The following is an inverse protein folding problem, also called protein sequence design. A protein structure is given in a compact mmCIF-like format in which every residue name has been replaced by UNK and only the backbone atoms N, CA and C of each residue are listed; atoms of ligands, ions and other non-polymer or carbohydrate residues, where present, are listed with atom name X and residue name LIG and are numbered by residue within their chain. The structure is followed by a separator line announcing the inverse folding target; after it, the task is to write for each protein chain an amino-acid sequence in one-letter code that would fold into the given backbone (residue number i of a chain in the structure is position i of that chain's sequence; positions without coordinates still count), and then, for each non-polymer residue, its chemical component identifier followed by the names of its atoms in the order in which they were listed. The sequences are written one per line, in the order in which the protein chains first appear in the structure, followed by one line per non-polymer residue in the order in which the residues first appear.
data_IF_969784188090
#
_entry.id   IF_969784188090
#
_cell.length_a   1.000
_cell.length_b   1.000
_cell.length_c   1.000
_cell.angle_alpha   90.00
_cell.angle_beta   90.00
_cell.angle_gamma   90.00
#
_symmetry.space_group_name_H-M   'P 1'
#
loop_
_entity.id
_entity.type
_entity.pdbx_description
1 polymer ?
#
# COMPACT_ATOMS: atom_id res chain seq x y z
N UNK A 1 53.28 16.43 23.55
CA UNK A 1 53.86 15.27 24.22
C UNK A 1 54.33 14.34 23.00
N UNK A 2 55.42 14.35 22.95
CA UNK A 2 56.62 14.28 23.57
C UNK A 2 56.83 12.97 24.45
N UNK A 3 57.10 11.78 24.38
CA UNK A 3 58.56 11.45 23.90
C UNK A 3 58.94 10.46 22.91
N UNK A 4 59.97 10.55 22.13
CA UNK A 4 60.95 9.36 21.62
C UNK A 4 61.88 9.17 22.28
N UNK A 5 62.24 7.73 22.56
CA UNK A 5 63.35 7.37 23.06
C UNK A 5 63.82 5.66 22.18
N UNK A 6 64.64 5.29 21.66
CA UNK A 6 66.28 6.10 21.76
C UNK A 6 67.17 5.10 21.10
N UNK A 7 67.95 5.45 20.31
CA UNK A 7 68.61 3.96 19.44
C UNK A 7 69.82 4.23 19.95
N UNK A 8 70.86 3.19 19.28
CA UNK A 8 72.12 2.58 19.65
C UNK A 8 72.73 2.94 20.70
N UNK A 9 74.17 2.51 20.65
CA UNK A 9 74.36 0.81 20.14
C UNK A 9 75.92 0.41 21.02
N UNK A 10 76.55 -0.59 20.56
CA UNK A 10 77.90 -1.18 20.64
C UNK A 10 78.24 -2.52 21.34
N UNK A 11 79.27 -3.56 20.89
CA UNK A 11 80.78 -3.09 20.40
C UNK A 11 80.88 -4.14 19.67
N UNK A 12 81.90 -3.91 18.46
CA UNK A 12 83.12 -4.86 17.83
C UNK A 12 84.26 -5.12 19.01
N UNK A 13 84.82 -6.13 18.92
CA UNK A 13 86.05 -5.62 19.43
C UNK A 13 86.17 -7.74 18.79
N UNK A 14 88.00 -7.48 18.16
CA UNK A 14 88.88 -7.93 17.44
C UNK A 14 89.73 -8.78 17.12
N UNK A 15 90.39 -8.80 16.04
CA UNK A 15 91.77 -9.83 16.22
C UNK A 15 93.00 -9.56 16.89
N UNK A 16 93.25 -11.00 17.56
CA UNK A 16 94.86 -10.98 17.94
C UNK A 16 95.36 -12.21 17.35
N UNK A 17 96.16 -12.31 16.39
CA UNK A 17 97.47 -12.86 15.70
C UNK A 17 97.89 -12.26 16.68
N UNK A 18 99.37 -13.46 17.25
CA UNK A 18 100.54 -12.91 17.40
C UNK A 18 101.72 -14.45 17.30
N UNK A 19 102.18 -14.78 17.06
CA UNK A 19 103.09 -15.04 16.63
C UNK A 19 104.27 -16.16 17.72
N UNK A 20 104.80 -17.04 17.04
CA UNK A 20 106.27 -17.54 17.41
C UNK A 20 107.47 -16.91 17.21
N UNK A 21 108.22 -16.88 17.58
CA UNK A 21 109.55 -17.39 17.10
C UNK A 21 110.83 -18.05 18.43
N UNK A 22 111.56 -18.83 18.31
CA UNK A 22 112.58 -18.93 17.76
C UNK A 22 114.03 -18.88 20.25
N UNK A 23 114.60 -19.36 19.72
CA UNK A 23 115.50 -20.76 19.49
C UNK A 23 116.88 -20.96 20.42
N UNK A 24 117.60 -21.91 20.30
CA UNK A 24 119.18 -22.45 20.93
C UNK A 24 119.26 -22.09 22.67
N UNK A 25 119.73 -23.54 23.25
CA UNK A 25 121.15 -23.67 23.22
C UNK A 25 121.20 -25.18 23.20
N UNK A 26 122.30 -25.89 22.31
CA UNK A 26 123.30 -26.79 22.20
C UNK A 26 124.14 -26.88 23.20
N UNK A 27 123.84 -28.20 23.94
CA UNK A 27 125.67 -28.43 24.52
C UNK A 27 125.30 -30.09 24.81
N UNK A 28 126.29 -30.71 24.11
CA UNK A 28 126.65 -32.06 24.23
C UNK A 28 127.64 -31.90 24.93
N UNK A 29 128.26 -33.00 25.93
CA UNK A 29 129.05 -34.56 25.27
C UNK A 29 128.62 -35.51 25.67
N UNK A 30 129.62 -36.56 24.91
CA UNK A 30 128.82 -38.21 24.55
C UNK A 30 129.46 -38.64 25.44
N UNK A 31 128.77 -39.69 25.66
CA UNK A 31 129.35 -41.44 25.62
C UNK A 31 129.27 -42.04 26.84
N UNK A 32 127.42 -42.95 27.24
CA UNK A 32 127.71 -44.20 27.22
C UNK A 32 126.75 -45.32 27.41
N UNK A 33 125.71 -45.57 26.37
CA UNK A 33 124.97 -47.12 26.66
C UNK A 33 124.51 -47.12 27.25
N UNK A 34 123.22 -47.13 27.25
CA UNK A 34 122.08 -48.26 27.43
C UNK A 34 120.78 -48.19 26.73
N UNK A 35 120.77 -48.89 25.38
CA UNK A 35 119.44 -48.51 24.44
C UNK A 35 118.17 -49.33 25.35
N UNK A 36 117.07 -49.17 26.41
CA UNK A 36 116.06 -49.64 26.29
C UNK A 36 115.46 -50.09 25.40
N UNK A 37 115.00 -50.92 24.69
CA UNK A 37 113.97 -51.37 23.77
C UNK A 37 112.52 -51.21 23.92
N UNK A 38 112.16 -50.06 23.40
CA UNK A 38 110.91 -49.87 23.05
C UNK A 38 109.63 -50.55 22.32
N UNK A 39 108.72 -51.10 22.45
CA UNK A 39 107.75 -52.06 21.87
C UNK A 39 107.37 -51.42 20.79
N UNK A 40 107.41 -51.99 19.58
CA UNK A 40 106.95 -51.27 18.62
C UNK A 40 105.49 -51.26 18.82
N UNK A 41 104.44 -50.31 18.37
CA UNK A 41 103.04 -49.92 18.21
C UNK A 41 102.43 -51.48 16.76
N UNK A 42 101.55 -51.73 17.39
CA UNK A 42 101.15 -53.02 16.73
C UNK A 42 99.71 -52.69 16.23
N UNK A 43 99.56 -52.25 14.97
CA UNK A 43 98.04 -52.11 14.35
C UNK A 43 97.20 -53.15 14.19
N UNK A 44 95.99 -53.41 14.46
CA UNK A 44 95.17 -54.12 14.24
C UNK A 44 93.88 -53.73 13.33
N UNK A 45 93.30 -54.58 12.62
CA UNK A 45 92.18 -54.45 11.34
C UNK A 45 91.07 -55.56 12.14
N UNK A 46 90.16 -54.19 12.45
CA UNK A 46 88.65 -55.00 12.94
C UNK A 46 87.46 -54.63 11.91
N UNK A 47 86.36 -55.22 12.27
CA UNK A 47 85.02 -55.25 11.81
C UNK A 47 83.91 -55.38 12.84
N UNK A 48 82.83 -54.91 12.76
CA UNK A 48 81.77 -55.31 13.47
C UNK A 48 80.41 -54.81 12.57
N UNK A 49 79.57 -55.79 12.40
CA UNK A 49 78.38 -55.57 11.76
C UNK A 49 77.32 -55.61 12.84
N UNK A 50 76.52 -54.50 12.64
CA UNK A 50 74.93 -54.26 13.34
C UNK A 50 73.57 -54.54 12.15
N UNK A 51 72.47 -55.08 13.06
CA UNK A 51 71.56 -55.60 11.83
C UNK A 51 70.73 -54.54 11.88
N UNK A 52 69.61 -54.38 10.94
CA UNK A 52 69.07 -53.02 10.85
C UNK A 52 68.76 -52.61 9.34
N UNK A 53 67.50 -52.41 8.63
CA UNK A 53 67.30 -51.84 7.83
C UNK A 53 67.75 -50.04 7.38
N UNK A 54 67.77 -49.62 8.51
CA UNK A 54 67.36 -48.26 8.45
C UNK A 54 68.59 -47.74 8.37
N UNK A 55 70.06 -48.08 8.79
CA UNK A 55 71.06 -47.56 8.75
C UNK A 55 71.52 -46.76 7.69
N UNK A 56 70.85 -47.05 6.37
CA UNK A 56 71.02 -45.90 5.45
C UNK A 56 70.05 -44.45 5.59
N UNK A 57 69.44 -44.44 6.07
CA UNK A 57 68.59 -43.40 6.32
C UNK A 57 69.75 -42.19 7.08
N UNK A 58 70.37 -42.87 8.21
CA UNK A 58 71.43 -42.36 9.21
C UNK A 58 72.75 -41.81 8.68
N UNK A 59 72.97 -42.90 7.94
CA UNK A 59 74.66 -42.37 6.75
C UNK A 59 73.97 -41.21 5.73
N UNK A 60 72.90 -41.13 5.15
CA UNK A 60 72.74 -40.23 4.65
C UNK A 60 72.53 -39.00 5.32
N UNK A 61 71.82 -38.96 6.38
CA UNK A 61 71.42 -37.40 7.35
C UNK A 61 72.50 -37.32 8.14
N UNK A 62 73.30 -38.07 8.68
CA UNK A 62 74.30 -38.20 9.72
C UNK A 62 75.32 -39.23 10.43
N UNK A 63 75.88 -39.07 9.04
CA UNK A 63 77.21 -39.88 8.89
C UNK A 63 78.65 -39.62 9.99
N UNK A 64 78.49 -38.54 10.37
CA UNK A 64 79.26 -37.69 11.23
C UNK A 64 78.99 -37.70 12.86
N UNK A 65 77.80 -37.72 12.94
CA UNK A 65 77.31 -38.34 14.64
C UNK A 65 77.22 -39.89 14.77
N UNK A 66 77.18 -40.50 13.39
CA UNK A 66 77.27 -42.15 13.78
C UNK A 66 78.94 -42.45 13.71
N UNK A 67 79.98 -41.96 13.31
CA UNK A 67 80.96 -42.06 13.37
C UNK A 67 81.76 -41.54 14.61
N UNK A 68 81.21 -40.59 15.26
CA UNK A 68 81.60 -40.47 16.60
C UNK A 68 81.16 -41.36 17.56
N UNK A 69 79.41 -41.59 17.33
CA UNK A 69 79.27 -42.59 18.53
C UNK A 69 79.74 -43.58 18.38
N UNK A 70 79.96 -44.29 16.98
CA UNK A 70 80.83 -45.69 17.09
C UNK A 70 81.94 -45.57 17.67
N UNK A 71 83.26 -44.83 17.22
CA UNK A 71 84.32 -44.51 17.74
C UNK A 71 84.19 -44.46 18.97
N UNK A 72 83.48 -43.86 19.65
CA UNK A 72 83.49 -43.53 21.34
C UNK A 72 83.40 -45.36 21.94
N UNK A 73 82.06 -45.50 21.52
CA UNK A 73 81.28 -47.24 22.32
C UNK A 73 82.20 -47.99 21.50
N UNK A 74 83.49 -48.09 20.82
CA UNK A 74 84.57 -49.47 20.58
C UNK A 74 85.90 -48.58 21.42
N UNK A 75 86.39 -47.46 21.37
CA UNK A 75 86.91 -47.19 22.60
C UNK A 75 86.45 -47.99 24.03
N UNK A 76 85.06 -47.80 24.54
CA UNK A 76 84.69 -48.33 25.94
C UNK A 76 85.22 -49.67 25.91
N UNK A 77 84.58 -50.64 24.90
CA UNK A 77 84.99 -51.63 24.54
C UNK A 77 85.82 -52.64 24.49
N UNK A 78 87.08 -51.78 24.07
CA UNK A 78 88.48 -52.13 23.73
C UNK A 78 89.35 -51.35 25.15
N UNK A 79 89.15 -50.62 25.90
CA UNK A 79 89.42 -49.99 26.55
C UNK A 79 91.21 -49.42 26.67
N UNK A 80 90.55 -48.99 25.39
CA UNK A 80 91.79 -47.73 24.40
C UNK A 80 91.22 -46.41 24.32
N UNK A 81 92.25 -45.46 23.77
CA UNK A 81 92.10 -44.22 23.81
C UNK A 81 91.53 -43.81 22.51
N UNK A 82 90.51 -43.29 22.31
CA UNK A 82 90.04 -43.01 20.65
C UNK A 82 90.44 -42.36 19.49
N UNK A 83 91.35 -41.88 19.90
CA UNK A 83 92.58 -41.28 19.49
C UNK A 83 93.56 -42.70 18.73
N UNK A 84 93.48 -43.70 18.89
CA UNK A 84 93.99 -44.84 18.72
C UNK A 84 93.12 -45.79 17.74
N UNK A 85 91.37 -45.65 17.32
CA UNK A 85 90.76 -46.08 16.70
C UNK A 85 90.79 -44.69 15.21
N UNK A 86 91.16 -45.23 14.24
CA UNK A 86 91.07 -44.64 12.78
C UNK A 86 90.91 -45.56 11.71
N UNK A 87 90.37 -44.95 10.64
CA UNK A 87 89.82 -45.14 9.35
C UNK A 87 88.57 -45.94 9.26
N UNK A 88 87.74 -45.54 10.30
CA UNK A 88 86.23 -45.67 10.53
C UNK A 88 85.63 -45.40 9.11
N UNK A 89 85.07 -46.96 8.43
CA UNK A 89 84.63 -47.22 7.14
C UNK A 89 83.04 -48.09 7.69
N UNK A 90 82.10 -46.90 7.04
CA UNK A 90 80.85 -47.62 6.59
C UNK A 90 80.39 -48.41 5.72
N UNK A 91 80.17 -49.02 5.60
CA UNK A 91 79.40 -50.17 4.34
C UNK A 91 77.80 -50.37 4.59
N UNK A 92 77.28 -50.38 3.70
CA UNK A 92 75.53 -50.36 3.39
C UNK A 92 75.46 -51.92 3.19
N UNK A 93 74.36 -51.96 4.35
CA UNK A 93 73.91 -53.53 4.21
C UNK A 93 73.12 -53.79 5.86
N UNK A 94 73.20 -54.98 6.67
CA UNK A 94 73.90 -54.54 7.90
C UNK A 94 74.58 -53.62 8.37
N UNK A 95 74.74 -52.82 8.85
CA UNK A 95 75.88 -51.47 8.80
C UNK A 95 77.44 -52.61 9.16
N UNK A 96 78.17 -52.55 8.50
CA UNK A 96 79.33 -52.99 8.70
C UNK A 96 80.52 -52.07 8.96
N UNK A 97 80.97 -52.15 10.11
CA UNK A 97 82.43 -51.13 10.33
C UNK A 97 83.32 -51.55 10.52
N UNK A 98 84.05 -50.85 9.36
CA UNK A 98 85.86 -51.33 9.06
C UNK A 98 86.40 -50.39 10.29
N UNK A 99 87.47 -50.86 10.65
CA UNK A 99 88.37 -49.94 11.31
C UNK A 99 89.65 -50.39 11.60
N UNK A 100 90.86 -49.20 12.38
CA UNK A 100 92.15 -49.72 12.58
C UNK A 100 92.18 -49.51 14.07
N UNK A 101 92.95 -49.86 14.72
CA UNK A 101 93.11 -49.94 16.15
C UNK A 101 94.42 -50.21 16.51
N UNK A 102 95.62 -49.25 17.45
CA UNK A 102 96.88 -48.97 17.40
C UNK A 102 96.64 -49.29 18.91
N UNK A 103 97.54 -50.62 19.80
CA UNK A 103 97.87 -51.07 21.02
C UNK A 103 98.78 -51.48 21.10
N UNK A 104 99.52 -51.83 22.21
CA UNK A 104 100.91 -52.84 22.75
C UNK A 104 100.30 -53.85 22.60
N UNK A 105 101.56 -54.67 22.16
CA UNK A 105 101.90 -56.13 22.38
C UNK A 105 101.14 -57.13 22.99
N UNK A 106 100.37 -56.73 24.41
CA UNK A 106 100.48 -57.25 25.63
C UNK A 106 98.62 -57.90 25.25
N UNK A 107 98.14 -57.71 24.38
CA UNK A 107 96.49 -57.86 24.28
C UNK A 107 96.58 -58.35 22.62
N UNK A 108 96.21 -59.65 22.53
CA UNK A 108 95.73 -59.98 21.08
C UNK A 108 94.88 -59.76 20.56
N UNK A 109 94.87 -59.85 18.95
CA UNK A 109 93.47 -59.62 18.44
C UNK A 109 92.66 -60.12 18.25
N UNK A 110 92.36 -61.24 18.59
CA UNK A 110 91.28 -62.57 18.61
C UNK A 110 90.44 -61.90 20.04
N UNK A 111 90.99 -61.27 21.14
CA UNK A 111 90.88 -60.65 22.77
C UNK A 111 90.09 -59.51 22.24
N UNK A 112 90.46 -58.59 21.99
CA UNK A 112 89.80 -57.67 21.07
C UNK A 112 88.58 -57.84 20.34
N UNK A 113 88.78 -58.34 18.85
CA UNK A 113 87.48 -58.66 18.28
C UNK A 113 86.45 -59.16 19.42
N UNK A 114 86.63 -60.18 20.23
CA UNK A 114 85.68 -60.72 21.38
C UNK A 114 84.57 -60.03 22.32
N UNK A 115 85.86 -58.86 22.79
CA UNK A 115 85.41 -57.43 23.36
C UNK A 115 84.69 -56.86 22.33
N UNK A 116 84.91 -56.41 21.27
CA UNK A 116 84.08 -55.52 20.29
C UNK A 116 82.63 -56.46 19.74
N UNK A 117 82.81 -57.84 19.72
CA UNK A 117 81.92 -58.63 19.71
C UNK A 117 80.53 -58.24 20.56
N UNK A 118 81.20 -59.09 21.96
CA UNK A 118 80.20 -59.06 22.84
C UNK A 118 80.06 -57.42 23.61
N UNK A 119 80.49 -56.18 22.95
CA UNK A 119 79.78 -54.95 23.81
C UNK A 119 78.08 -54.69 22.88
N UNK A 120 77.42 -54.00 23.68
CA UNK A 120 76.14 -53.55 23.40
C UNK A 120 76.16 -53.14 22.25
N UNK A 121 76.82 -51.44 22.35
CA UNK A 121 76.95 -50.92 21.15
C UNK A 121 74.90 -49.89 21.53
N UNK A 122 74.92 -49.26 22.94
CA UNK A 122 73.60 -48.75 23.22
C UNK A 122 73.30 -47.47 22.60
N UNK A 123 74.55 -46.73 22.22
CA UNK A 123 73.65 -45.20 21.86
C UNK A 123 74.12 -45.79 20.54
N UNK A 124 74.31 -46.24 19.49
CA UNK A 124 74.19 -46.73 18.06
C UNK A 124 73.08 -47.50 17.57
N UNK A 125 72.09 -48.24 19.13
CA UNK A 125 70.98 -48.44 18.51
C UNK A 125 70.05 -47.32 19.11
N UNK A 126 70.35 -46.23 20.19
CA UNK A 126 69.63 -45.05 20.40
C UNK A 126 69.09 -44.46 18.98
N UNK A 127 70.32 -44.18 18.09
CA UNK A 127 70.63 -43.16 17.25
C UNK A 127 69.54 -44.30 16.03
N UNK A 128 69.18 -45.16 15.76
CA UNK A 128 68.53 -46.18 15.09
C UNK A 128 67.15 -45.90 15.43
N UNK A 129 66.47 -45.65 16.35
CA UNK A 129 65.44 -45.44 17.26
C UNK A 129 64.61 -44.13 17.29
N UNK A 130 65.63 -43.43 17.12
CA UNK A 130 65.11 -41.92 16.74
C UNK A 130 64.57 -41.05 15.75
N UNK A 131 65.25 -41.96 14.43
CA UNK A 131 65.09 -41.87 13.00
C UNK A 131 64.28 -42.21 12.43
N UNK A 132 63.76 -43.03 13.25
CA UNK A 132 62.35 -43.70 12.36
C UNK A 132 60.94 -43.38 13.07
N UNK A 133 60.95 -42.25 14.63
CA UNK A 133 59.70 -41.90 14.88
C UNK A 133 59.51 -40.78 14.63
N UNK A 134 60.39 -39.95 14.25
CA UNK A 134 60.38 -38.07 14.02
C UNK A 134 59.85 -38.26 12.61
N UNK A 135 59.79 -38.99 11.80
CA UNK A 135 59.35 -38.74 10.20
C UNK A 135 57.45 -39.47 10.75
N UNK A 136 56.99 -39.94 11.40
CA UNK A 136 55.38 -40.60 11.73
C UNK A 136 54.82 -39.00 11.92
N UNK A 137 55.68 -38.73 12.72
CA UNK A 137 54.90 -37.50 13.47
C UNK A 137 55.07 -36.25 12.58
N UNK A 138 55.61 -35.80 11.63
CA UNK A 138 55.76 -35.04 10.83
C UNK A 138 54.33 -35.17 9.71
N UNK A 139 54.20 -36.72 9.30
CA UNK A 139 53.29 -37.06 8.38
C UNK A 139 52.10 -36.85 8.61
N UNK A 140 51.70 -37.11 10.02
CA UNK A 140 50.51 -37.13 10.81
C UNK A 140 50.07 -35.87 11.34
N UNK A 141 51.14 -34.67 11.30
CA UNK A 141 51.00 -33.41 11.40
C UNK A 141 50.24 -32.98 10.33
N UNK A 142 50.76 -32.82 9.59
CA UNK A 142 50.48 -32.72 7.52
C UNK A 142 49.01 -33.19 7.44
N UNK A 143 48.91 -34.69 7.58
CA UNK A 143 47.06 -35.06 7.29
C UNK A 143 46.34 -33.79 8.38
N UNK A 144 46.64 -33.64 9.55
CA UNK A 144 45.84 -32.81 10.23
C UNK A 144 45.90 -31.51 9.72
N UNK A 145 46.98 -30.82 9.44
CA UNK A 145 46.74 -29.27 8.59
C UNK A 145 45.88 -29.20 7.03
N UNK A 146 46.13 -30.52 6.44
CA UNK A 146 45.32 -30.79 5.01
C UNK A 146 43.33 -30.92 4.96
N UNK A 147 43.60 -31.48 6.62
CA UNK A 147 42.21 -31.71 7.06
C UNK A 147 41.20 -30.06 7.77
N UNK A 148 42.11 -29.59 8.15
CA UNK A 148 41.64 -28.40 8.76
C UNK A 148 41.67 -27.03 7.42
N UNK A 149 42.57 -27.69 6.28
CA UNK A 149 42.30 -26.45 5.23
C UNK A 149 41.15 -26.92 4.59
N UNK A 150 40.99 -28.03 4.47
CA UNK A 150 39.32 -28.47 3.13
C UNK A 150 38.41 -28.09 4.18
N UNK A 151 38.46 -28.03 5.79
CA UNK A 151 37.55 -27.63 6.82
C UNK A 151 37.35 -26.10 6.95
N UNK A 152 38.01 -25.30 6.40
CA UNK A 152 38.34 -24.21 6.41
C UNK A 152 37.83 -23.36 5.15
N UNK A 153 37.95 -24.07 3.66
CA UNK A 153 37.84 -24.03 2.10
C UNK A 153 36.25 -24.41 2.50
N UNK A 154 35.49 -25.24 3.00
CA UNK A 154 34.23 -26.02 3.03
C UNK A 154 33.45 -24.78 3.44
N UNK A 155 33.86 -24.35 4.99
CA UNK A 155 33.43 -23.14 5.58
C UNK A 155 33.26 -21.84 4.82
N UNK A 156 34.18 -21.39 4.35
CA UNK A 156 34.41 -20.23 3.50
C UNK A 156 32.83 -20.61 1.76
N UNK A 157 32.83 -21.52 1.70
CA UNK A 157 32.09 -21.94 0.32
C UNK A 157 30.34 -21.65 1.20
N UNK A 158 30.28 -22.29 2.67
CA UNK A 158 29.00 -22.51 3.41
C UNK A 158 28.73 -20.78 3.77
N UNK A 159 29.40 -20.29 3.69
CA UNK A 159 29.56 -18.26 4.07
C UNK A 159 28.93 -17.74 3.33
N UNK A 160 29.79 -18.08 1.62
CA UNK A 160 29.08 -17.10 0.69
C UNK A 160 28.17 -17.65 0.30
N UNK A 161 27.71 -18.99 0.41
CA UNK A 161 26.08 -19.47 0.08
C UNK A 161 25.00 -18.56 1.10
N UNK A 162 25.42 -18.64 2.32
CA UNK A 162 24.26 -18.66 3.10
C UNK A 162 24.15 -16.14 3.20
N UNK A 163 25.38 -15.87 2.59
CA UNK A 163 25.98 -14.59 2.22
C UNK A 163 24.97 -14.62 1.15
N UNK A 164 24.88 -14.75 0.11
CA UNK A 164 23.91 -14.82 -1.38
C UNK A 164 22.44 -14.90 -0.92
N UNK A 165 21.95 -15.85 -0.03
CA UNK A 165 21.15 -15.91 0.05
C UNK A 165 20.05 -15.16 0.75
N UNK A 166 21.31 -14.52 2.05
CA UNK A 166 20.87 -13.38 2.67
C UNK A 166 20.04 -12.05 1.42
N UNK A 167 21.60 -11.92 0.99
CA UNK A 167 21.93 -10.95 0.05
C UNK A 167 20.39 -10.60 -1.05
N UNK A 168 19.57 -12.28 -1.29
CA UNK A 168 18.57 -12.00 -2.50
C UNK A 168 17.47 -11.76 -1.66
N UNK A 169 17.09 -12.43 -0.23
CA UNK A 169 15.58 -12.09 0.73
C UNK A 169 15.91 -10.41 1.18
N UNK A 170 17.31 -9.74 1.16
CA UNK A 170 17.01 -8.58 1.50
C UNK A 170 16.67 -7.53 0.33
N UNK A 171 17.17 -7.86 -1.20
CA UNK A 171 16.61 -7.54 -2.55
C UNK A 171 15.30 -7.57 -2.57
N UNK A 172 14.78 -8.70 -1.83
CA UNK A 172 13.27 -9.22 -2.03
C UNK A 172 12.55 -8.05 -1.29
N UNK A 173 13.08 -7.91 0.26
CA UNK A 173 12.21 -7.49 1.09
C UNK A 173 11.96 -6.11 0.28
N UNK A 174 13.37 -5.55 0.34
CA UNK A 174 13.52 -3.90 -0.60
C UNK A 174 12.17 -3.83 -1.83
N UNK A 175 12.51 -4.86 -2.71
CA UNK A 175 11.51 -4.74 -4.04
C UNK A 175 10.15 -4.71 -3.00
N UNK A 176 9.85 -5.24 -2.12
CA UNK A 176 7.94 -5.66 -1.81
C UNK A 176 8.13 -4.19 -0.57
N UNK A 177 8.97 -3.66 -0.07
CA UNK A 177 9.06 -2.32 0.20
C UNK A 177 8.44 -1.20 -0.64
N UNK A 178 9.16 -1.15 -1.43
CA UNK A 178 9.26 -0.16 -2.80
C UNK A 178 7.79 -0.30 -3.26
N UNK A 179 7.09 -1.54 -3.53
CA UNK A 179 5.80 -1.89 -4.20
C UNK A 179 5.09 -1.13 -3.28
N UNK A 180 4.63 -1.57 -2.30
CA UNK A 180 3.91 -1.32 -0.82
C UNK A 180 4.38 0.35 -0.53
N UNK A 181 5.18 0.94 -0.77
CA UNK A 181 5.22 2.57 -0.76
C UNK A 181 4.40 2.95 -1.95
N UNK A 182 4.73 2.56 -3.03
CA UNK A 182 4.49 3.04 -4.20
C UNK A 182 2.45 3.33 -4.06
N UNK A 183 2.31 1.92 -3.60
CA UNK A 183 0.56 1.71 -3.27
C UNK A 183 0.21 2.58 -2.36
N UNK A 184 0.73 2.97 -1.23
CA UNK A 184 0.35 4.03 -0.43
C UNK A 184 0.16 5.35 -0.88
N UNK A 185 1.55 5.77 -1.47
CA UNK A 185 1.37 6.71 -2.03
C UNK A 185 -0.05 7.02 -3.41
N UNK A 186 -0.09 6.09 -3.99
CA UNK A 186 -0.97 6.23 -4.80
C UNK A 186 -2.86 6.47 -3.95
N UNK A 187 -3.12 5.13 -3.28
CA UNK A 187 -3.95 5.71 -1.92
C UNK A 187 -4.02 6.39 -1.56
N UNK A 188 -2.69 7.38 -1.08
CA UNK A 188 -2.88 8.61 -0.27
C UNK A 188 -3.30 9.88 -1.09
N UNK A 189 -3.29 10.15 -2.80
CA UNK A 189 -3.01 10.73 -4.03
C UNK A 189 -4.76 10.69 -4.24
N UNK A 190 -5.55 9.66 -4.30
CA UNK A 190 -6.88 9.05 -4.32
C UNK A 190 -7.67 9.63 -3.29
N UNK A 191 -7.14 9.46 -2.35
CA UNK A 191 -7.89 10.06 -0.34
C UNK A 191 -8.00 11.80 -0.88
N UNK A 192 -7.11 12.25 -1.07
CA UNK A 192 -6.96 13.51 -1.43
C UNK A 192 -7.76 14.31 -2.70
N UNK A 193 -7.94 13.03 -4.05
CA UNK A 193 -9.04 13.84 -5.06
C UNK A 193 -10.36 13.73 -4.32
N UNK A 194 -10.75 12.43 -3.79
CA UNK A 194 -11.79 12.09 -3.06
C UNK A 194 -12.24 13.28 -2.42
N UNK A 195 -11.26 14.02 -1.26
CA UNK A 195 -11.79 14.66 -0.37
C UNK A 195 -12.23 16.16 -0.78
N UNK A 196 -11.41 16.52 -1.99
CA UNK A 196 -11.69 17.58 -2.81
C UNK A 196 -12.96 17.65 -3.68
N UNK A 197 -13.26 16.21 -4.01
CA UNK A 197 -14.35 15.97 -4.93
C UNK A 197 -15.77 16.29 -3.93
N UNK A 198 -15.33 15.84 -2.48
CA UNK A 198 -16.85 15.41 -1.55
C UNK A 198 -16.88 17.35 -1.19
N UNK A 199 -16.00 18.27 -0.94
CA UNK A 199 -15.75 19.18 -0.68
C UNK A 199 -16.66 20.44 -1.68
N UNK A 200 -16.11 20.09 -3.17
CA UNK A 200 -17.13 20.64 -4.20
C UNK A 200 -18.55 20.05 -4.10
N UNK A 201 -19.00 18.97 -3.95
CA UNK A 201 -20.14 18.18 -3.69
C UNK A 201 -20.86 18.82 -2.61
N UNK A 202 -20.55 19.39 -1.46
CA UNK A 202 -20.69 19.77 -0.32
C UNK A 202 -21.27 21.48 -0.27
N UNK A 203 -20.69 22.08 -1.36
CA UNK A 203 -20.99 23.38 -1.77
C UNK A 203 -21.57 22.99 -2.32
N UNK A 204 -21.87 22.64 -3.65
CA UNK A 204 -23.17 22.77 -4.60
C UNK A 204 -24.18 22.39 -3.93
N UNK A 205 -24.51 21.21 -3.04
CA UNK A 205 -25.56 20.70 -1.93
C UNK A 205 -26.08 21.98 -1.05
N UNK A 206 -25.16 22.70 -0.61
CA UNK A 206 -25.74 23.94 0.37
C UNK A 206 -25.96 24.95 -0.50
N UNK A 207 -25.77 25.17 -1.90
CA UNK A 207 -26.25 26.04 -2.74
C UNK A 207 -28.01 25.65 -2.96
N UNK A 208 -28.06 24.50 -3.40
CA UNK A 208 -29.04 24.19 -3.72
C UNK A 208 -29.99 23.94 -2.94
N UNK A 209 -29.85 23.44 -1.52
CA UNK A 209 -30.64 23.46 -0.20
C UNK A 209 -30.74 24.87 -0.11
N UNK A 210 -30.30 25.80 -0.12
CA UNK A 210 -30.17 27.60 -0.06
C UNK A 210 -31.37 27.57 -1.05
N UNK A 211 -31.11 27.51 -2.61
CA UNK A 211 -32.27 27.86 -3.22
C UNK A 211 -33.80 26.71 -2.83
N UNK A 212 -33.49 25.63 -2.70
CA UNK A 212 -35.09 25.43 -1.89
C UNK A 212 -35.23 25.63 -0.98
N UNK A 213 -34.79 26.25 -0.23
CA UNK A 213 -35.39 26.57 1.18
C UNK A 213 -35.77 28.12 0.73
N UNK A 214 -35.36 28.94 0.24
CA UNK A 214 -36.00 30.19 -0.75
C UNK A 214 -37.23 29.61 -1.72
N UNK A 215 -37.33 28.96 -2.37
CA UNK A 215 -38.54 28.70 -3.51
C UNK A 215 -39.69 28.00 -2.20
N UNK A 216 -39.72 27.45 -1.46
CA UNK A 216 -40.13 26.32 -0.66
C UNK A 216 -41.29 27.99 0.24
N UNK A 217 -40.30 29.06 0.73
CA UNK A 217 -40.71 30.30 1.20
C UNK A 217 -41.23 30.92 0.21
N UNK A 218 -41.25 31.15 -1.12
CA UNK A 218 -41.58 32.26 -1.43
C UNK A 218 -43.11 31.25 -2.12
N UNK A 219 -43.31 29.81 -2.40
CA UNK A 219 -44.66 28.86 -2.39
C UNK A 219 -45.37 29.06 -1.25
N UNK A 220 -45.08 29.03 0.02
CA UNK A 220 -45.59 29.67 0.88
C UNK A 220 -46.18 30.56 1.04
N UNK A 221 -45.74 31.86 0.86
CA UNK A 221 -46.28 33.14 0.54
C UNK A 221 -47.34 33.08 -0.42
N UNK A 222 -47.18 32.52 -1.71
CA UNK A 222 -48.42 32.51 -2.88
C UNK A 222 -49.46 31.66 -1.91
N UNK A 223 -49.39 30.78 -1.81
CA UNK A 223 -50.48 30.13 -0.65
C UNK A 223 -51.22 30.93 0.16
N UNK A 224 -50.36 32.04 1.19
CA UNK A 224 -50.97 32.61 1.63
C UNK A 224 -51.80 33.71 1.50
N UNK A 225 -51.28 34.09 0.07
CA UNK A 225 -51.26 35.47 -1.14
C UNK A 225 -52.71 34.50 -1.31
N UNK A 226 -52.63 33.76 -2.27
CA UNK A 226 -53.96 32.70 -2.55
C UNK A 226 -55.17 32.62 -1.41
N UNK A 227 -55.03 32.26 -0.16
CA UNK A 227 -55.97 32.01 0.77
C UNK A 227 -56.70 33.23 1.05
N UNK A 228 -56.18 34.54 0.95
CA UNK A 228 -56.30 35.79 1.02
C UNK A 228 -57.24 36.47 0.34
N UNK A 229 -56.44 36.19 -0.98
CA UNK A 229 -57.49 36.74 -2.20
C UNK A 229 -58.91 35.65 -1.89
N UNK A 230 -58.80 34.23 -1.84
CA UNK A 230 -59.92 33.46 -1.63
C UNK A 230 -61.10 34.09 -0.74
N UNK A 231 -60.71 34.41 0.56
CA UNK A 231 -61.58 34.74 1.78
C UNK A 231 -61.64 36.38 1.08
N UNK A 232 -61.34 36.86 0.70
CA UNK A 232 -61.79 38.05 0.21
C UNK A 232 -63.05 38.00 -0.86
N UNK A 233 -62.79 37.14 -1.78
CA UNK A 233 -63.93 36.71 -2.73
C UNK A 233 -64.90 36.67 -2.10
N UNK A 234 -64.54 35.25 -1.23
CA UNK A 234 -65.65 34.69 -0.28
C UNK A 234 -66.49 36.15 0.07
N UNK A 235 -65.71 37.12 1.08
CA UNK A 235 -66.85 37.81 1.78
C UNK A 235 -67.08 39.29 0.36
N UNK A 236 -66.47 39.03 -0.95
CA UNK A 236 -67.70 40.16 -1.46
C UNK A 236 -68.87 39.17 -2.02
N UNK A 237 -68.71 37.86 -2.09
CA UNK A 237 -69.74 37.17 -2.87
C UNK A 237 -70.84 37.21 -1.72
N UNK A 238 -70.78 37.10 -0.63
CA UNK A 238 -71.66 37.49 0.59
C UNK A 238 -72.35 38.39 0.51
N UNK A 239 -71.21 39.67 0.75
CA UNK A 239 -72.36 40.92 0.47
C UNK A 239 -73.17 41.43 -0.82
N UNK A 240 -72.80 40.45 -2.16
CA UNK A 240 -73.57 40.63 -3.34
C UNK A 240 -74.68 39.59 -2.69
N UNK A 241 -74.77 38.44 -2.38
CA UNK A 241 -75.90 37.75 -1.97
C UNK A 241 -77.04 38.44 -1.19
N UNK A 242 -76.15 39.35 0.15
CA UNK A 242 -77.30 40.08 1.60
C UNK A 242 -77.79 40.86 0.00
N UNK A 243 -77.04 42.00 -0.90
CA UNK A 243 -77.75 42.63 -1.37
C UNK A 243 -78.93 42.22 -2.35
N UNK A 244 -78.52 41.65 -3.03
CA UNK A 244 -79.48 40.33 -3.72
C UNK A 244 -80.51 40.16 -3.12
N UNK A 245 -80.60 39.48 -1.69
CA UNK A 245 -81.56 39.24 -0.71
C UNK A 245 -82.38 39.88 -0.47
N UNK A 246 -81.82 41.76 -0.42
CA UNK A 246 -82.56 42.72 0.20
C UNK A 246 -83.60 43.27 -1.05
N UNK A 247 -83.31 43.39 -2.41
CA UNK A 247 -83.72 43.96 -3.35
C UNK A 247 -84.78 42.72 -3.71
N UNK A 248 -84.74 41.80 -3.42
CA UNK A 248 -85.53 40.63 -4.10
C UNK A 248 -86.85 41.04 -2.92
N UNK A 249 -86.54 41.06 -1.41
CA UNK A 249 -87.52 40.92 -0.38
C UNK A 249 -88.45 42.55 -0.32
N UNK A 250 -87.32 43.78 -0.93
CA UNK A 250 -88.18 45.16 -1.26
C UNK A 250 -89.13 45.02 -2.03
N UNK A 251 -88.83 44.37 -3.83
CA UNK A 251 -89.46 44.56 -4.73
C UNK A 251 -90.60 43.29 -4.37
N UNK A 252 -90.59 42.39 -3.57
CA UNK A 252 -91.73 41.38 -3.01
C UNK A 252 -92.56 42.26 -2.50
N UNK A 253 -91.95 42.87 -1.15
CA UNK A 253 -93.35 44.14 -0.45
C UNK A 253 -93.70 45.07 -1.07
N UNK A 254 -93.05 45.75 -2.11
CA UNK A 254 -93.54 46.36 -3.00
C UNK A 254 -94.73 45.87 -3.89
N UNK A 255 -94.30 44.97 -4.47
CA UNK A 255 -95.33 43.72 -5.23
C UNK A 255 -96.75 43.61 -4.29
N UNK A 256 -96.39 43.24 -3.42
CA UNK A 256 -97.15 42.83 -2.22
C UNK A 256 -98.27 44.34 -2.20
N UNK A 257 -97.50 45.56 -1.73
CA UNK A 257 -98.48 46.54 -1.63
C UNK A 257 -99.22 46.83 -2.62
N UNK A 258 -98.79 46.86 -3.56
CA UNK A 258 -99.51 47.06 -5.10
C UNK A 258 -100.54 45.92 -5.11
N UNK A 259 -100.20 45.05 -4.85
CA UNK A 259 -101.59 44.09 -5.48
C UNK A 259 -102.76 44.40 -3.79
N UNK A 260 -102.36 44.58 -3.09
CA UNK A 260 -103.06 45.08 -1.88
C UNK A 260 -103.71 46.25 -2.46
N UNK A 261 -103.43 47.07 -2.76
CA UNK A 261 -103.93 48.47 -2.98
C UNK A 261 -105.17 48.22 -4.49
N UNK A 262 -104.51 47.64 -5.17
CA UNK A 262 -105.59 46.98 -6.59
C UNK A 262 -107.01 46.24 -6.04
N UNK A 263 -106.78 45.65 -4.85
CA UNK A 263 -107.78 44.78 -4.64
C UNK A 263 -108.17 45.89 -3.52
N UNK A 264 -108.05 46.89 -2.99
CA UNK A 264 -109.10 47.61 -2.18
C UNK A 264 -109.49 48.62 -3.63
N UNK A 265 -109.27 48.88 -4.52
CA UNK A 265 -109.50 49.19 -5.56
C UNK A 265 -110.34 48.58 -6.48
N UNK A 266 -110.38 47.62 -6.72
CA UNK A 266 -111.25 46.60 -6.71
C UNK A 266 -112.68 46.63 -6.28
N UNK A 267 -112.25 46.31 -5.04
CA UNK A 267 -113.66 46.31 -4.04
C UNK A 267 -114.42 48.06 -4.10
N UNK A 268 -114.29 48.50 -4.19
CA UNK A 268 -114.13 50.01 -4.23
C UNK A 268 -115.14 49.93 -5.13
N UNK A 269 -114.68 49.88 -6.46
CA UNK A 269 -115.27 49.87 -7.98
C UNK A 269 -116.36 48.53 -7.84
N UNK A 270 -116.28 47.68 -7.26
CA UNK A 270 -117.48 46.74 -7.20
C UNK A 270 -118.49 47.32 -6.76
N UNK A 271 -118.03 47.85 -5.18
CA UNK A 271 -119.18 48.45 -4.61
C UNK A 271 -119.99 49.73 -5.35
N UNK A 272 -119.26 50.70 -6.38
CA UNK A 272 -119.89 51.37 -7.47
C UNK A 272 -120.76 50.74 -8.34
N UNK A 273 -120.18 49.67 -8.89
CA UNK A 273 -120.96 49.06 -9.55
C UNK A 273 -122.37 48.53 -8.93
N UNK A 274 -122.19 48.07 -8.15
CA UNK A 274 -123.42 47.56 -7.44
C UNK A 274 -124.53 48.43 -7.28
N UNK A 275 -123.94 49.86 -6.42
CA UNK A 275 -124.80 50.69 -6.18
C UNK A 275 -125.65 50.93 -7.44
N UNK A 276 -124.63 51.44 -9.22
CA UNK A 276 -125.15 51.70 -10.10
C UNK A 276 -126.50 50.73 -10.69
N UNK A 277 -125.65 49.27 -10.26
CA UNK A 277 -126.58 48.43 -11.34
C UNK A 277 -127.80 48.02 -10.52
N UNK A 278 -127.98 48.42 -8.84
CA UNK A 278 -129.14 48.70 -8.19
C UNK A 278 -130.13 49.95 -8.57
N UNK A 279 -128.82 51.01 -9.06
CA UNK A 279 -129.73 51.95 -9.57
C UNK A 279 -130.81 51.90 -10.69
N UNK A 280 -129.98 51.27 -11.98
CA UNK A 280 -130.12 50.83 -13.08
C UNK A 280 -131.44 49.16 -12.72
N UNK A 281 -131.44 48.26 -12.17
CA UNK A 281 -132.43 47.69 -11.72
C UNK A 281 -133.87 48.36 -11.28
N UNK A 282 -133.28 49.23 -10.69
CA UNK A 282 -134.93 50.37 -10.21
C UNK A 282 -135.20 50.50 -11.96
N UNK A 283 -134.38 51.05 -12.47
CA UNK A 283 -134.80 51.78 -14.02
C UNK A 283 -135.62 50.79 -14.92
N UNK A 284 -135.15 49.33 -14.81
CA UNK A 284 -135.83 48.08 -15.52
C UNK A 284 -137.27 48.33 -15.23
N UNK A 285 -137.92 49.16 -15.88
CA UNK A 285 -139.52 49.34 -15.82
C UNK A 285 -140.29 50.25 -16.90
N UNK A 286 -139.37 50.00 -18.13
CA UNK A 286 -139.53 50.94 -19.61
C UNK A 286 -139.34 50.28 -20.40
N UNK A 287 -140.19 49.30 -20.72
CA UNK A 287 -140.30 48.59 -22.64
C UNK A 287 -139.89 49.96 -23.43
N UNK A 288 -140.08 49.46 -24.73
CA UNK A 288 -139.96 50.40 -25.78
C UNK A 288 -138.73 50.82 -26.91
N UNK A 289 -138.60 50.40 -27.91
CA UNK A 289 -138.70 49.52 -28.76
C UNK A 289 -137.81 49.13 -29.72
N UNK A 290 -137.87 48.34 -30.36
CA UNK A 290 -136.95 47.53 -31.42
C UNK A 290 -136.72 48.42 -32.46
N UNK A 291 -135.78 48.97 -33.58
CA UNK A 291 -135.66 49.69 -34.56
C UNK A 291 -136.09 50.94 -34.80
N UNK A 292 -135.23 51.61 -34.54
CA UNK A 292 -135.18 52.46 -35.31
C UNK A 292 -133.66 53.15 -35.05
N UNK A 293 -132.45 53.50 -35.55
CA UNK A 293 -132.10 53.62 -37.06
C UNK A 293 -130.96 53.23 -37.84
N UNK A 294 -130.91 52.38 -38.43
CA UNK A 294 -129.94 52.39 -39.64
C UNK A 294 -129.50 53.47 -39.72
N UNK A 295 -127.84 54.16 -38.91
CA UNK A 295 -127.03 54.76 -39.58
C UNK A 295 -126.47 54.92 -40.28
N UNK A 296 -125.89 55.43 -41.45
CA UNK A 296 -125.02 55.65 -42.48
C UNK A 296 -123.84 55.68 -42.09
N UNK A 297 -123.14 56.10 -40.63
CA UNK A 297 -122.55 56.65 -39.70
C UNK A 297 -121.32 55.59 -39.53
N UNK A 298 -121.85 54.27 -39.19
CA UNK A 298 -121.69 53.09 -38.73
C UNK A 298 -120.32 52.99 -40.14
N UNK A 299 -120.79 53.21 -41.03
CA UNK A 299 -119.42 52.34 -42.23
C UNK A 299 -118.27 53.25 -42.23
N UNK A 300 -118.15 54.51 -41.97
CA UNK A 300 -117.40 55.44 -41.92
C UNK A 300 -116.12 55.01 -40.15
N UNK A 301 -116.90 54.42 -39.19
CA UNK A 301 -116.57 54.40 -38.06
C UNK A 301 -116.44 52.74 -37.97
N UNK A 302 -116.76 51.72 -38.83
CA UNK A 302 -116.04 50.46 -38.63
C UNK A 302 -114.52 50.59 -39.93
N UNK A 303 -114.81 51.48 -41.17
CA UNK A 303 -113.72 51.75 -41.96
C UNK A 303 -112.82 52.38 -41.03
N UNK A 304 -112.80 53.45 -40.26
CA UNK A 304 -111.69 54.03 -39.38
C UNK A 304 -111.29 53.01 -38.53
N UNK A 305 -112.05 52.08 -37.96
CA UNK A 305 -111.36 51.06 -36.77
C UNK A 305 -110.74 50.45 -37.72
N UNK A 306 -111.16 49.08 -39.06
CA UNK A 306 -110.38 48.45 -39.58
C UNK A 306 -109.12 49.07 -39.77
N UNK A 307 -108.70 50.23 -40.64
CA UNK A 307 -107.48 50.84 -40.75
C UNK A 307 -106.79 51.16 -39.44
N UNK A 308 -107.23 51.33 -38.16
CA UNK A 308 -106.72 51.04 -37.00
C UNK A 308 -106.38 50.07 -36.64
N UNK A 309 -106.73 48.64 -36.63
CA UNK A 309 -106.74 47.51 -36.71
C UNK A 309 -105.37 47.05 -37.90
N UNK A 310 -105.78 47.44 -39.13
CA UNK A 310 -104.96 47.26 -39.86
C UNK A 310 -103.37 47.66 -39.65
N UNK A 311 -103.38 49.28 -39.30
CA UNK A 311 -102.17 50.10 -38.40
C UNK A 311 -101.51 49.17 -37.43
N UNK A 312 -102.52 48.08 -36.31
CA UNK A 312 -101.77 48.04 -35.26
C UNK A 312 -101.26 46.23 -36.02
N UNK A 313 -101.67 45.95 -36.96
CA UNK A 313 -100.90 44.26 -37.23
C UNK A 313 -99.90 44.60 -37.84
N UNK A 314 -99.78 45.72 -38.25
CA UNK A 314 -98.15 46.10 -39.29
C UNK A 314 -97.38 46.34 -38.03
N UNK A 315 -97.99 47.19 -36.76
CA UNK A 315 -97.03 47.16 -35.68
C UNK A 315 -96.75 45.88 -35.25
N UNK A 316 -97.41 45.30 -35.23
CA UNK A 316 -97.27 43.74 -34.38
C UNK A 316 -96.48 42.78 -35.06
N UNK A 317 -96.30 43.01 -36.44
CA UNK A 317 -95.36 42.44 -37.53
C UNK A 317 -93.95 42.66 -37.53
N UNK A 318 -94.36 44.30 -36.92
CA UNK A 318 -93.17 44.61 -37.04
C UNK A 318 -92.08 44.47 -35.90
N UNK A 319 -93.29 44.54 -34.59
CA UNK A 319 -92.52 44.27 -33.49
C UNK A 319 -91.71 42.86 -33.52
N UNK A 320 -92.43 41.80 -33.60
CA UNK A 320 -92.09 40.90 -34.02
C UNK A 320 -90.99 40.34 -34.59
N UNK A 321 -90.81 40.87 -36.20
CA UNK A 321 -89.58 40.53 -36.79
C UNK A 321 -88.26 41.42 -35.84
N UNK A 322 -88.43 42.49 -35.06
CA UNK A 322 -87.32 42.98 -34.52
C UNK A 322 -87.16 41.81 -32.80
N UNK A 323 -87.98 41.34 -32.56
CA UNK A 323 -88.09 40.46 -31.58
C UNK A 323 -86.97 39.50 -32.03
N UNK A 324 -87.71 38.76 -33.12
CA UNK A 324 -86.25 37.91 -33.95
C UNK A 324 -84.84 38.26 -33.99
N UNK A 325 -85.21 39.87 -34.87
CA UNK A 325 -83.76 40.19 -35.13
C UNK A 325 -82.79 40.36 -33.62
N UNK A 326 -83.02 40.59 -32.58
CA UNK A 326 -83.28 40.13 -31.50
C UNK A 326 -82.23 38.94 -30.85
N UNK A 327 -83.26 38.32 -30.84
CA UNK A 327 -83.01 36.78 -30.63
C UNK A 327 -81.85 36.76 -31.33
N UNK A 328 -81.69 36.88 -32.46
CA UNK A 328 -80.88 36.26 -33.23
C UNK A 328 -79.30 36.94 -32.78
N UNK A 329 -79.09 38.48 -32.88
CA UNK A 329 -77.87 38.88 -32.25
C UNK A 329 -77.62 37.97 -30.89
N UNK A 330 -79.01 37.96 -30.04
CA UNK A 330 -78.58 37.45 -28.76
C UNK A 330 -77.84 36.12 -28.78
N UNK A 331 -78.34 35.27 -29.58
CA UNK A 331 -77.74 33.49 -30.07
C UNK A 331 -76.27 33.94 -30.77
N UNK A 332 -76.15 34.77 -31.22
CA UNK A 332 -74.68 35.71 -31.97
C UNK A 332 -73.32 35.51 -31.03
N UNK A 333 -74.26 36.68 -30.07
CA UNK A 333 -73.45 36.84 -28.58
C UNK A 333 -72.97 35.87 -27.94
N UNK A 334 -74.21 34.58 -27.86
CA UNK A 334 -73.86 33.61 -26.78
C UNK A 334 -72.94 32.43 -27.20
N UNK A 335 -72.90 32.45 -28.63
CA UNK A 335 -72.19 31.27 -29.41
C UNK A 335 -70.89 32.42 -28.94
N UNK A 336 -70.28 33.20 -29.35
CA UNK A 336 -69.10 34.43 -29.32
C UNK A 336 -68.37 34.02 -27.77
N UNK A 337 -69.52 34.43 -26.76
CA UNK A 337 -68.97 34.43 -25.32
C UNK A 337 -68.74 32.79 -25.22
N UNK A 338 -69.47 31.86 -25.45
CA UNK A 338 -69.00 29.97 -25.12
C UNK A 338 -67.60 30.15 -26.07
N UNK A 339 -67.53 30.76 -26.99
CA UNK A 339 -66.03 30.36 -27.56
C UNK A 339 -65.13 31.13 -26.84
N UNK A 340 -64.95 32.87 -25.87
CA UNK A 340 -63.79 32.70 -25.71
C UNK A 340 -63.84 32.37 -24.65
N UNK A 341 -64.79 31.47 -23.66
CA UNK A 341 -64.82 30.99 -22.31
C UNK A 341 -64.39 29.26 -22.54
N UNK A 342 -64.41 28.82 -23.50
CA UNK A 342 -63.52 27.83 -24.06
C UNK A 342 -62.15 28.07 -24.58
N UNK A 343 -61.57 29.34 -25.13
CA UNK A 343 -60.18 29.63 -25.26
C UNK A 343 -59.80 29.98 -23.97
N UNK A 344 -60.13 30.66 -23.12
CA UNK A 344 -60.09 30.73 -21.92
C UNK A 344 -59.78 29.52 -20.77
N UNK A 345 -60.27 28.03 -20.98
CA UNK A 345 -60.39 27.48 -20.30
C UNK A 345 -59.07 26.71 -20.68
N UNK A 346 -59.07 26.41 -22.32
CA UNK A 346 -57.44 25.88 -22.52
C UNK A 346 -56.68 26.46 -22.89
N UNK A 347 -56.47 27.72 -22.40
CA UNK A 347 -55.37 28.69 -21.66
C UNK A 347 -54.67 28.75 -20.46
N UNK A 348 -56.24 28.39 -19.40
CA UNK A 348 -55.65 27.88 -17.88
C UNK A 348 -55.13 26.43 -18.17
N UNK A 349 -55.54 25.49 -19.03
CA UNK A 349 -55.23 23.90 -18.86
C UNK A 349 -53.73 24.11 -19.26
N UNK A 350 -53.12 24.90 -20.18
CA UNK A 350 -52.01 24.85 -20.73
C UNK A 350 -51.23 25.44 -19.93
N UNK A 351 -51.34 26.30 -18.73
CA UNK A 351 -50.57 26.89 -17.55
C UNK A 351 -50.47 26.11 -16.43
N UNK A 352 -51.16 24.86 -16.11
CA UNK A 352 -50.83 24.19 -15.07
C UNK A 352 -50.23 22.27 -15.57
N UNK A 353 -49.39 22.43 -16.57
CA UNK A 353 -48.42 21.48 -17.00
C UNK A 353 -47.38 22.09 -17.39
#
# INVERSE_FOLDING_TARGET
MVYSVGFQPRKKFENYSLESPFIDKCVHPKRSQAVPSFPLPVVTHMFKKFKGAHWRRLIDNSIELLRRTFTREASWALNILPEQIRGVEFRLGSLYVTFHVTHDDDVSQEEMRQRIEEYPFNEMWQLYNQSDSATDDLDALGNVIKGLEEQLTQKDIELESTRKINERHGNELAEEISKLRNSVEAAENREKDLLKELEKAIKHRKTSEAHLTASKEENQRLLDDLENTKNNFAELEGKYKELITAIVQENKKETEARERELKEQITVKSYIIQDLEAKLGHSRGVEVDPHSFLNRNNSDASRRLALRIEEMLLQLRLIEKSKIDVHSELGRISESLRFTEKARFVQSVFYET
#
